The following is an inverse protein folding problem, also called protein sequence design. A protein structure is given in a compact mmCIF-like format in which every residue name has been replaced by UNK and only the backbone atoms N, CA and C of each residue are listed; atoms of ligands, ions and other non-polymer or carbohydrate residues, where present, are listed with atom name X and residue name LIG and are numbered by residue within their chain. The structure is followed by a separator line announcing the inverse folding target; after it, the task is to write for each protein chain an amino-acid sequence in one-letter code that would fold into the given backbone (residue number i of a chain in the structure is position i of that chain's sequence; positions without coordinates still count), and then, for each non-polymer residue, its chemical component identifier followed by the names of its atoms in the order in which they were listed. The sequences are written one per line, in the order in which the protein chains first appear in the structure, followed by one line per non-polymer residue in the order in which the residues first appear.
data_IF_582530580619
#
_entry.id   IF_582530580619
#
_cell.length_a   1.000
_cell.length_b   1.000
_cell.length_c   1.000
_cell.angle_alpha   90.00
_cell.angle_beta   90.00
_cell.angle_gamma   90.00
#
_symmetry.space_group_name_H-M   'P 1'
#
loop_
_entity.id
_entity.type
_entity.pdbx_description
1 polymer ?
#
# COMPACT_ATOMS: atom_id res chain seq x y z
N UNK A 1 3.52 11.20 -21.44
CA UNK A 1 3.80 9.88 -20.88
C UNK A 1 3.15 7.91 -21.14
N UNK A 2 1.56 8.48 -21.36
CA UNK A 2 1.42 7.07 -21.60
C UNK A 2 1.90 6.18 -22.68
N UNK A 3 1.72 6.92 -23.41
CA UNK A 3 2.04 6.10 -24.87
C UNK A 3 3.83 5.64 -25.08
N UNK A 4 4.43 6.65 -24.68
CA UNK A 4 6.18 5.89 -24.22
C UNK A 4 5.91 4.33 -23.31
N UNK A 5 5.41 4.54 -22.45
CA UNK A 5 5.41 2.76 -21.33
C UNK A 5 4.37 1.92 -22.02
N UNK A 6 3.30 2.40 -23.29
CA UNK A 6 2.40 1.69 -24.07
C UNK A 6 3.14 0.92 -24.86
N UNK A 7 3.77 2.01 -25.55
CA UNK A 7 5.24 1.27 -26.95
C UNK A 7 6.36 0.15 -26.21
N UNK A 8 6.32 0.57 -25.62
CA UNK A 8 7.49 -0.17 -24.77
C UNK A 8 7.03 -1.61 -24.04
N UNK A 9 5.75 -1.46 -23.85
CA UNK A 9 5.22 -2.83 -22.68
C UNK A 9 5.60 -2.74 -21.34
N UNK A 10 5.69 -1.49 -20.98
CA UNK A 10 6.29 -1.57 -19.59
C UNK A 10 4.61 -0.80 -18.34
N UNK A 11 4.28 -2.32 -18.08
CA UNK A 11 3.01 -1.66 -17.53
C UNK A 11 3.39 -0.27 -15.87
N UNK A 12 1.98 0.36 -16.35
CA UNK A 12 1.97 1.30 -15.29
C UNK A 12 0.92 0.76 -14.14
N UNK A 13 1.57 0.49 -13.26
CA UNK A 13 0.66 -0.11 -11.65
C UNK A 13 0.49 1.38 -10.88
N UNK A 14 -0.73 1.48 -10.12
CA UNK A 14 -1.52 2.28 -9.19
C UNK A 14 -1.47 1.78 -8.07
N UNK A 15 -1.95 2.38 -6.97
CA UNK A 15 -2.70 2.03 -6.08
C UNK A 15 -3.90 3.18 -5.77
N UNK A 16 -4.89 2.30 -4.72
CA UNK A 16 -5.75 2.96 -4.29
C UNK A 16 -6.01 3.32 -3.19
N UNK A 17 -5.25 3.00 -2.44
CA UNK A 17 -4.85 3.68 -1.12
C UNK A 17 -3.19 4.48 -0.79
N UNK A 18 -3.60 5.40 0.01
CA UNK A 18 -1.82 6.18 0.32
C UNK A 18 -2.54 6.99 1.52
N UNK A 19 -2.23 6.45 2.58
CA UNK A 19 -2.15 6.73 4.21
C UNK A 19 -1.57 8.03 3.70
N UNK A 20 -0.20 8.40 3.82
CA UNK A 20 0.66 9.01 3.62
C UNK A 20 0.08 10.61 3.27
N UNK A 21 -0.89 10.91 2.30
CA UNK A 21 -1.70 11.82 2.13
C UNK A 21 -2.11 12.56 2.92
N UNK A 22 -2.83 11.68 3.99
CA UNK A 22 -3.67 12.48 5.01
C UNK A 22 -3.29 12.46 6.43
N UNK A 23 -2.14 11.74 7.16
CA UNK A 23 -2.17 11.21 8.24
C UNK A 23 -0.60 11.01 8.39
N UNK A 24 0.17 11.21 9.78
CA UNK A 24 1.42 11.71 9.32
C UNK A 24 1.61 10.51 10.88
N UNK A 25 0.59 10.25 11.71
CA UNK A 25 0.87 9.53 13.16
C UNK A 25 0.89 7.72 12.22
N UNK A 26 1.38 7.08 13.01
CA UNK A 26 1.29 5.24 12.68
C UNK A 26 0.06 4.74 12.92
N UNK A 27 -0.66 5.30 13.85
CA UNK A 27 -1.96 4.44 14.57
C UNK A 27 -3.05 4.94 13.45
N UNK A 28 -3.06 6.45 13.18
CA UNK A 28 -3.99 6.79 12.03
C UNK A 28 -3.75 6.32 10.71
N UNK A 29 -2.56 5.78 10.04
CA UNK A 29 -2.48 5.29 9.33
C UNK A 29 -2.90 3.84 9.09
N UNK A 30 -2.75 2.99 10.02
CA UNK A 30 -3.13 2.10 10.11
C UNK A 30 -4.59 2.01 10.15
N UNK A 31 -5.67 2.59 11.14
CA UNK A 31 -7.15 3.16 10.83
C UNK A 31 -7.93 3.12 9.66
N UNK A 32 -6.89 4.09 8.90
CA UNK A 32 -7.24 4.58 7.31
C UNK A 32 -7.16 3.64 6.57
N UNK A 33 -6.20 2.65 6.87
CA UNK A 33 -5.98 1.65 5.67
C UNK A 33 -7.29 0.25 6.29
N UNK A 34 -6.80 0.14 6.97
CA UNK A 34 -8.41 -0.82 7.93
C UNK A 34 -9.67 -0.90 7.51
N UNK A 35 -10.13 0.62 7.18
CA UNK A 35 -11.58 1.07 6.96
C UNK A 35 -11.70 1.03 5.56
N UNK A 36 -10.72 1.59 4.51
CA UNK A 36 -10.82 1.22 3.27
C UNK A 36 -10.48 0.43 2.35
N UNK A 37 -9.59 -0.84 3.04
CA UNK A 37 -9.03 -2.06 2.64
C UNK A 37 -10.26 -2.77 1.79
N UNK A 38 -9.55 -3.09 0.46
CA UNK A 38 -10.96 -4.03 -0.16
C UNK A 38 -9.75 -5.33 -1.05
N UNK A 39 -10.41 -6.73 -1.06
CA UNK A 39 -9.48 -7.80 -1.58
C UNK A 39 -9.28 -6.99 -2.86
N UNK A 40 -7.61 -6.88 -3.36
CA UNK A 40 -6.97 -6.90 -4.36
C UNK A 40 -6.61 -5.09 -4.69
N UNK A 41 -6.44 -4.35 -3.22
CA UNK A 41 -5.83 -2.88 -2.75
C UNK A 41 -4.68 -2.90 -3.05
N UNK A 42 -4.48 -2.09 -3.27
CA UNK A 42 -2.59 -2.15 -3.55
C UNK A 42 -2.28 -0.41 -2.47
N UNK A 43 -1.39 -0.97 -1.90
CA UNK A 43 -1.22 0.45 -1.17
C UNK A 43 0.24 0.86 -0.84
N UNK A 44 0.22 2.44 -1.17
CA UNK A 44 1.31 3.17 -1.73
C UNK A 44 1.68 3.68 0.30
N UNK A 45 3.08 3.21 0.18
CA UNK A 45 3.90 3.56 0.96
C UNK A 45 5.18 4.24 1.02
N UNK A 46 5.67 5.58 1.61
CA UNK A 46 6.48 6.35 0.97
C UNK A 46 7.71 6.08 2.70
N UNK A 47 8.75 5.50 2.36
CA UNK A 47 9.52 5.29 3.41
C UNK A 47 10.75 6.12 3.81
N UNK A 48 10.37 7.24 2.42
CA UNK A 48 11.71 7.88 2.91
C UNK A 48 11.07 9.52 3.47
N UNK A 49 9.70 9.80 3.81
CA UNK A 49 9.06 10.90 4.19
C UNK A 49 8.88 11.12 5.96
N UNK A 50 8.63 9.85 6.70
CA UNK A 50 8.76 9.63 7.96
C UNK A 50 9.72 9.27 8.56
N UNK A 51 10.13 9.61 9.80
CA UNK A 51 11.32 8.80 10.84
C UNK A 51 10.99 7.12 10.57
N UNK A 52 12.18 7.13 10.27
CA UNK A 52 12.20 5.44 10.19
C UNK A 52 11.23 4.89 11.02
N UNK A 53 11.48 4.97 12.43
CA UNK A 53 10.65 4.32 13.50
C UNK A 53 9.22 4.16 13.21
N UNK A 54 8.67 5.48 12.80
CA UNK A 54 6.80 5.87 13.11
C UNK A 54 6.65 4.92 11.34
N UNK A 55 7.61 5.18 10.69
CA UNK A 55 7.15 4.04 8.90
C UNK A 55 6.99 2.21 9.28
N UNK A 56 8.30 2.28 10.45
CA UNK A 56 7.81 0.31 10.78
C UNK A 56 7.00 0.38 12.05
N UNK A 57 6.63 1.08 12.57
CA UNK A 57 5.42 1.04 13.27
C UNK A 57 4.25 0.75 12.54
N UNK A 58 3.92 1.79 11.35
CA UNK A 58 3.22 1.73 10.66
C UNK A 58 2.55 0.35 9.85
N UNK A 59 3.91 0.41 9.07
CA UNK A 59 4.38 -0.89 8.45
C UNK A 59 3.70 -2.14 9.28
N UNK A 60 4.40 -2.40 9.97
CA UNK A 60 4.16 -3.46 11.08
C UNK A 60 2.47 -3.53 11.57
N UNK A 61 1.93 -2.69 11.81
CA UNK A 61 0.72 -2.15 12.39
C UNK A 61 -0.10 -3.07 10.75
N UNK A 62 0.06 -2.47 9.92
CA UNK A 62 -0.84 -2.54 8.73
C UNK A 62 -0.76 -4.34 8.46
N UNK A 63 0.18 -5.06 8.63
CA UNK A 63 0.81 -6.13 7.89
C UNK A 63 0.27 -7.09 9.20
N UNK A 64 -0.01 -6.59 10.49
CA UNK A 64 -0.42 -7.54 11.70
C UNK A 64 -1.93 -7.49 11.63
N UNK A 65 -2.93 -6.27 11.31
CA UNK A 65 -4.54 -5.87 11.67
C UNK A 65 -4.50 -6.68 10.89
N UNK A 66 -4.36 -6.59 9.29
CA UNK A 66 -4.65 -6.70 7.96
C UNK A 66 -4.79 -8.66 7.78
N UNK A 67 -3.55 -8.98 8.31
CA UNK A 67 -3.22 -10.80 8.54
C UNK A 67 -3.96 -11.47 9.18
N UNK A 68 -4.75 -10.85 10.13
CA UNK A 68 -5.30 -11.30 11.45
C UNK A 68 -7.29 -11.50 11.06
N UNK A 69 -7.55 -10.25 10.42
CA UNK A 69 -8.64 -10.55 9.02
C UNK A 69 -8.83 -11.75 8.32
N UNK A 70 -7.19 -12.52 7.47
CA UNK A 70 -7.38 -12.62 6.92
C UNK A 70 -6.73 -12.53 5.37
N UNK A 71 -6.22 -10.93 5.30
CA UNK A 71 -5.64 -11.00 4.44
C UNK A 71 -4.07 -11.62 3.63
N UNK A 72 -3.97 -11.40 2.60
CA UNK A 72 -2.73 -12.05 2.27
C UNK A 72 -1.87 -10.86 1.07
N UNK A 73 -0.85 -11.06 1.72
CA UNK A 73 0.08 -9.70 1.36
C UNK A 73 1.20 -10.35 0.04
N UNK A 74 1.08 -10.34 -1.06
CA UNK A 74 1.79 -10.48 -2.24
C UNK A 74 1.97 -9.26 -2.75
N UNK A 75 2.97 -9.82 -4.26
CA UNK A 75 3.56 -9.15 -5.12
C UNK A 75 2.56 -8.66 -6.24
N UNK A 76 2.86 -7.52 -6.79
CA UNK A 76 1.59 -7.17 -7.72
C UNK A 76 1.64 -7.96 -9.32
N UNK A 77 2.93 -8.77 -8.92
CA UNK A 77 3.27 -9.33 -10.33
C UNK A 77 1.76 -10.85 -9.84
N UNK A 78 2.01 -11.13 -8.85
CA UNK A 78 1.04 -11.98 -8.35
C UNK A 78 -0.44 -11.86 -8.17
N UNK A 79 -0.66 -10.56 -7.90
CA UNK A 79 -1.95 -10.06 -7.70
C UNK A 79 -2.41 -9.72 -9.02
N UNK A 80 -1.55 -9.43 -10.18
CA UNK A 80 -2.62 -9.62 -12.04
C UNK A 80 -2.72 -10.55 -12.16
N UNK A 81 -1.90 -12.18 -11.52
CA UNK A 81 -2.60 -13.27 -11.90
C UNK A 81 -3.74 -13.97 -10.93
N UNK A 82 -4.37 -13.35 -10.46
CA UNK A 82 -5.56 -14.17 -9.24
C UNK A 82 -6.99 -14.16 -10.06
#
# INVERSE_FOLDING_TARGET
MPYYLNKHHIETITWDLEPDTYYNSPSDKVNYVNKNVKPGSIILLHSMYDDSEKYLQALEGILDSLSKIGYQFVTVNELQKR
#
